data_IF_716390779150
#
_entry.id   IF_716390779150
#
_cell.length_a   1.000
_cell.length_b   1.000
_cell.length_c   1.000
_cell.angle_alpha   90.00
_cell.angle_beta   90.00
_cell.angle_gamma   90.00
#
_symmetry.space_group_name_H-M   'P 1'
#
loop_
_entity.id
_entity.type
_entity.pdbx_description
1 polymer ?
#
# COMPACT_ATOMS: atom_id res chain seq x y z
N UNK A 1 0.40 21.93 18.24
CA UNK A 1 -1.08 20.97 17.63
C UNK A 1 -0.23 20.57 16.58
N UNK A 2 0.14 19.14 17.37
CA UNK A 2 0.94 18.05 16.52
C UNK A 2 0.19 17.76 14.56
N UNK A 3 1.16 18.53 14.15
CA UNK A 3 0.75 18.22 12.31
C UNK A 3 0.83 16.48 12.34
N UNK A 4 -0.39 15.62 12.49
CA UNK A 4 -0.78 14.21 11.99
C UNK A 4 -0.46 14.27 10.15
N UNK A 5 0.70 13.72 9.72
CA UNK A 5 0.83 13.31 8.92
C UNK A 5 0.54 12.18 8.48
N UNK A 6 -0.20 11.48 7.14
CA UNK A 6 -0.73 10.58 6.89
C UNK A 6 0.31 9.78 5.98
N UNK A 7 1.03 8.87 6.68
CA UNK A 7 1.98 7.84 5.79
C UNK A 7 1.00 6.68 4.51
N UNK A 8 1.92 6.53 3.63
CA UNK A 8 1.42 5.33 3.01
C UNK A 8 2.58 4.29 2.77
N UNK A 9 2.40 3.37 2.45
CA UNK A 9 3.54 2.16 1.86
C UNK A 9 2.79 1.19 1.26
N UNK A 10 3.60 0.88 0.19
CA UNK A 10 2.89 -0.03 -0.90
C UNK A 10 4.06 -1.12 -1.30
N UNK A 11 4.04 -2.07 -2.09
CA UNK A 11 4.81 -3.14 -1.82
C UNK A 11 4.74 -3.87 -2.82
N UNK A 12 5.58 -4.26 -3.87
CA UNK A 12 5.34 -5.00 -5.05
C UNK A 12 6.14 -5.99 -5.15
N UNK A 13 5.59 -7.15 -4.92
CA UNK A 13 5.80 -8.43 -4.88
C UNK A 13 5.74 -8.97 -5.62
N UNK A 14 6.87 -9.46 -6.35
CA UNK A 14 7.47 -9.91 -7.88
C UNK A 14 8.14 -11.41 -7.13
N UNK A 15 7.89 -12.01 -8.32
CA UNK A 15 7.76 -13.93 -8.54
C UNK A 15 8.12 -13.94 -9.68
N UNK A 16 9.45 -14.55 -10.18
CA UNK A 16 9.59 -14.44 -11.92
C UNK A 16 9.35 -13.32 -12.56
N UNK A 17 8.50 -13.89 -13.19
CA UNK A 17 8.07 -12.64 -14.33
C UNK A 17 6.93 -11.98 -14.29
N UNK A 18 6.00 -12.31 -12.93
CA UNK A 18 4.75 -11.64 -12.81
C UNK A 18 5.10 -10.78 -11.02
N UNK A 19 4.30 -9.57 -11.74
CA UNK A 19 3.75 -9.05 -9.98
C UNK A 19 2.40 -9.31 -9.22
N UNK A 20 2.06 -9.76 -8.13
CA UNK A 20 0.71 -9.69 -7.79
C UNK A 20 -0.02 -8.11 -7.45
N UNK A 21 -0.90 -8.28 -7.86
CA UNK A 21 -1.95 -7.07 -7.95
C UNK A 21 -2.90 -7.49 -7.11
N UNK A 22 -4.01 -7.13 -6.23
CA UNK A 22 -5.14 -6.91 -5.56
C UNK A 22 -6.13 -6.05 -6.54
N UNK A 23 -7.88 -6.32 -6.94
CA UNK A 23 -8.55 -5.57 -7.68
C UNK A 23 -9.34 -5.01 -6.24
N UNK A 24 -9.31 -3.64 -6.31
CA UNK A 24 -9.87 -2.69 -5.47
C UNK A 24 -11.03 -2.02 -5.97
N UNK A 25 -12.25 -2.69 -5.49
CA UNK A 25 -13.90 -2.74 -5.96
C UNK A 25 -14.46 -1.19 -5.86
N UNK A 26 -14.21 -0.47 -5.52
CA UNK A 26 -14.69 0.42 -5.16
C UNK A 26 -14.09 1.64 -6.31
N UNK A 27 -13.02 1.70 -6.76
CA UNK A 27 -11.90 2.31 -7.45
C UNK A 27 -11.74 1.71 -8.91
N UNK A 28 -12.22 0.23 -9.20
CA UNK A 28 -12.29 -0.59 -10.21
C UNK A 28 -10.99 -0.86 -10.85
N UNK A 29 -9.55 -0.52 -10.31
CA UNK A 29 -8.73 -0.70 -10.64
C UNK A 29 -8.09 -2.19 -10.14
N UNK A 30 -6.76 -2.35 -10.37
CA UNK A 30 -5.91 -3.31 -9.73
C UNK A 30 -4.54 -2.15 -9.06
N UNK A 31 -4.30 -2.77 -7.80
CA UNK A 31 -2.73 -2.05 -6.95
C UNK A 31 -2.39 -3.06 -6.43
N UNK A 32 -0.87 -2.45 -6.51
CA UNK A 32 -0.30 -3.19 -5.18
C UNK A 32 -0.40 -3.25 -3.58
N UNK A 33 -0.32 -4.38 -3.27
CA UNK A 33 -1.00 -4.44 -1.45
C UNK A 33 0.05 -3.40 -1.34
N UNK A 34 -0.64 -2.76 -0.08
CA UNK A 34 -0.43 -1.47 1.06
C UNK A 34 -1.41 -0.52 1.61
N UNK A 35 -0.80 0.43 2.50
CA UNK A 35 -1.41 0.70 3.40
C UNK A 35 -1.13 1.72 4.02
N UNK A 36 -2.30 2.94 5.45
CA UNK A 36 -1.42 3.56 6.21
C UNK A 36 -0.47 3.17 6.99
N UNK A 37 0.63 4.01 7.58
CA UNK A 37 1.67 3.12 8.04
C UNK A 37 0.82 3.63 9.63
N UNK A 38 1.16 3.10 10.53
CA UNK A 38 0.75 3.42 12.03
C UNK A 38 0.91 3.93 12.70
N UNK A 39 1.27 5.11 14.20
CA UNK A 39 2.24 5.67 15.09
C UNK A 39 3.07 4.42 15.57
N UNK A 40 4.65 4.86 15.06
CA UNK A 40 5.32 4.23 15.43
C UNK A 40 5.36 2.76 14.77
N UNK A 41 5.05 2.59 13.68
CA UNK A 41 5.03 1.45 12.45
C UNK A 41 6.10 1.92 11.27
N UNK A 42 7.32 1.00 11.27
CA UNK A 42 8.34 1.35 10.46
C UNK A 42 7.83 0.81 8.83
N UNK A 43 8.18 1.80 7.86
CA UNK A 43 7.89 1.52 6.76
C UNK A 43 8.29 -0.08 5.44
#
# INVERSE_FOLDING_TARGET
METTRHFTATVYIVEGDATALHAHEELGIRIPPGGHIDRDELP
#
